data_IF_884868412810
#
_entry.id   IF_884868412810
#
_cell.length_a   1.000
_cell.length_b   1.000
_cell.length_c   1.000
_cell.angle_alpha   90.00
_cell.angle_beta   90.00
_cell.angle_gamma   90.00
#
_symmetry.space_group_name_H-M   'P 1'
#
loop_
_entity.id
_entity.type
_entity.pdbx_description
1 polymer ?
#
# COMPACT_ATOMS: atom_id res chain seq x y z
N UNK A 1 4.73 10.70 0.83
CA UNK A 1 3.56 11.55 1.06
C UNK A 1 3.32 12.06 2.26
N UNK A 2 3.14 10.84 3.42
CA UNK A 2 2.47 10.70 5.00
C UNK A 2 3.54 11.95 5.49
N UNK A 3 5.08 11.69 5.09
CA UNK A 3 6.08 12.24 6.20
C UNK A 3 6.84 13.48 5.43
N UNK A 4 7.12 13.24 4.03
CA UNK A 4 7.59 14.59 3.34
C UNK A 4 6.86 13.72 1.69
N UNK A 5 7.00 15.40 0.87
CA UNK A 5 6.95 15.19 -0.45
C UNK A 5 7.63 14.86 -1.37
N UNK A 6 7.16 13.54 -1.82
CA UNK A 6 7.95 12.82 -2.85
C UNK A 6 8.01 13.54 -3.95
N UNK A 7 9.01 13.23 -4.82
CA UNK A 7 9.24 13.94 -5.87
C UNK A 7 9.66 13.05 -7.46
N UNK A 8 8.39 13.19 -8.28
CA UNK A 8 8.82 12.30 -9.39
C UNK A 8 9.38 13.16 -11.06
N UNK A 9 10.61 12.82 -10.92
CA UNK A 9 11.67 13.74 -11.65
C UNK A 9 12.08 13.47 -13.03
N UNK A 10 10.35 13.01 -13.54
CA UNK A 10 10.23 12.29 -15.11
C UNK A 10 9.65 13.46 -15.91
N UNK A 11 9.84 13.20 -17.41
CA UNK A 11 9.47 14.17 -18.49
C UNK A 11 8.11 13.85 -18.43
N UNK A 12 7.10 14.52 -19.22
CA UNK A 12 5.49 14.28 -19.34
C UNK A 12 5.87 13.00 -20.38
N UNK A 13 6.76 12.79 -21.35
CA UNK A 13 6.55 11.22 -22.57
C UNK A 13 6.56 10.52 -21.48
N UNK A 14 7.48 10.33 -20.59
CA UNK A 14 7.98 9.18 -19.55
C UNK A 14 6.51 8.83 -18.68
N UNK A 15 6.20 9.67 -18.15
CA UNK A 15 5.13 9.89 -17.42
C UNK A 15 3.53 8.94 -17.65
N UNK A 16 3.52 9.77 -18.91
CA UNK A 16 2.20 8.86 -20.35
C UNK A 16 2.62 7.81 -20.21
N UNK A 17 3.96 6.82 -20.40
CA UNK A 17 3.78 5.95 -20.91
C UNK A 17 3.45 4.80 -19.34
N UNK A 18 3.58 5.31 -18.40
CA UNK A 18 4.00 4.61 -17.20
C UNK A 18 3.05 4.93 -16.12
N UNK A 19 3.45 5.98 -15.35
CA UNK A 19 2.64 6.70 -14.25
C UNK A 19 1.45 7.19 -14.54
N UNK A 20 1.10 7.78 -15.53
CA UNK A 20 -0.41 8.34 -16.26
C UNK A 20 -1.08 7.36 -17.06
N UNK A 21 -0.41 6.22 -17.78
CA UNK A 21 -1.23 5.38 -18.36
C UNK A 21 -2.13 4.43 -17.75
N UNK A 22 -2.42 3.94 -16.78
CA UNK A 22 -3.76 3.26 -16.60
C UNK A 22 -4.59 4.07 -16.13
N UNK A 23 -4.10 5.35 -15.31
CA UNK A 23 -5.15 6.38 -15.85
C UNK A 23 -5.76 6.78 -16.34
N UNK A 24 -5.05 7.13 -17.62
CA UNK A 24 -5.60 8.46 -19.05
C UNK A 24 -6.24 6.44 -19.58
N UNK A 25 -5.94 5.52 -19.76
CA UNK A 25 -6.81 4.32 -19.95
C UNK A 25 -8.34 4.20 -19.23
N UNK A 26 -8.18 4.49 -18.21
CA UNK A 26 -9.31 3.73 -17.55
C UNK A 26 -10.12 5.39 -17.32
N UNK A 27 -9.93 6.27 -17.73
CA UNK A 27 -10.67 7.58 -17.49
C UNK A 27 -11.89 7.76 -17.70
N UNK A 28 -12.55 7.10 -18.49
CA UNK A 28 -13.92 7.05 -19.52
C UNK A 28 -14.74 5.84 -18.43
N UNK A 29 -14.30 5.34 -17.35
CA UNK A 29 -14.56 4.18 -16.75
C UNK A 29 -14.93 4.92 -15.49
N UNK A 30 -13.98 5.42 -14.97
CA UNK A 30 -13.30 5.70 -13.50
C UNK A 30 -14.50 6.93 -13.07
N UNK A 31 -15.47 6.52 -11.99
CA UNK A 31 -16.17 7.80 -12.08
C UNK A 31 -15.99 8.39 -10.96
N UNK A 32 -14.43 8.57 -10.06
CA UNK A 32 -13.70 9.13 -9.77
C UNK A 32 -12.29 9.05 -9.58
N UNK A 33 -11.19 9.97 -9.27
CA UNK A 33 -9.80 9.97 -9.45
C UNK A 33 -9.33 10.68 -7.99
N UNK A 34 -8.82 10.35 -7.20
CA UNK A 34 -7.81 10.40 -6.45
C UNK A 34 -6.53 10.96 -6.55
N UNK A 35 -6.12 11.92 -6.40
CA UNK A 35 -5.07 12.99 -6.43
C UNK A 35 -3.82 12.37 -5.56
N UNK A 36 -3.00 12.40 -5.42
CA UNK A 36 -2.02 12.12 -4.25
C UNK A 36 -0.93 13.44 -4.52
N UNK A 37 -0.48 13.64 -3.11
CA UNK A 37 0.43 14.82 -3.11
C UNK A 37 1.79 14.78 -3.29
N UNK A 38 2.07 14.79 -4.71
CA UNK A 38 3.59 14.39 -5.46
C UNK A 38 4.11 15.30 -6.35
N UNK A 39 5.18 15.91 -5.83
CA UNK A 39 5.64 16.72 -7.14
C UNK A 39 6.55 16.63 -8.28
N UNK A 40 5.71 16.84 -9.61
CA UNK A 40 6.07 16.68 -10.91
C UNK A 40 6.97 17.62 -11.52
N UNK A 41 7.94 17.64 -11.29
CA UNK A 41 8.83 19.44 -11.74
C UNK A 41 8.92 19.48 -13.02
N UNK A 42 8.85 18.69 -13.81
CA UNK A 42 8.62 18.31 -15.63
C UNK A 42 7.65 19.11 -15.84
N UNK A 43 6.15 19.31 -15.26
CA UNK A 43 4.43 19.71 -15.03
C UNK A 43 4.57 21.16 -14.65
N UNK A 44 4.87 20.92 -12.93
CA UNK A 44 4.77 22.26 -12.07
C UNK A 44 5.43 21.63 -11.08
N UNK A 45 6.59 22.54 -10.87
CA UNK A 45 7.52 22.40 -9.80
C UNK A 45 7.57 23.15 -8.56
N UNK A 46 6.40 23.84 -8.83
CA UNK A 46 6.04 25.00 -7.13
C UNK A 46 4.79 24.20 -6.79
N UNK A 47 4.25 23.10 -7.03
CA UNK A 47 3.02 22.52 -6.54
C UNK A 47 3.10 21.12 -6.42
N UNK A 48 2.48 19.96 -5.62
CA UNK A 48 1.86 18.91 -5.76
C UNK A 48 0.90 18.69 -6.19
N UNK A 49 0.89 17.46 -7.24
CA UNK A 49 -0.53 17.43 -8.32
C UNK A 49 -1.56 17.45 -7.81
N UNK A 50 -1.97 17.30 -6.05
CA UNK A 50 -2.92 17.85 -5.48
C UNK A 50 -3.43 19.35 -5.57
N UNK A 51 -2.29 19.97 -5.49
CA UNK A 51 -2.87 21.69 -5.69
C UNK A 51 -2.47 22.51 -7.03
N UNK A 52 -1.64 21.48 -8.15
CA UNK A 52 -1.62 22.08 -9.10
C UNK A 52 -2.45 22.21 -10.40
N UNK A 53 -2.91 23.28 -10.95
CA UNK A 53 -3.67 23.76 -12.13
C UNK A 53 -3.34 23.28 -13.31
N UNK A 54 -2.09 23.45 -13.18
CA UNK A 54 -1.52 22.33 -14.52
C UNK A 54 -1.76 21.43 -14.69
N UNK A 55 -1.85 20.53 -13.44
CA UNK A 55 -2.21 18.53 -13.26
C UNK A 55 -3.37 18.58 -13.86
N UNK A 56 -4.39 18.94 -12.42
CA UNK A 56 -5.84 19.09 -12.52
C UNK A 56 -6.79 19.79 -13.67
N UNK A 57 -6.23 20.91 -13.93
CA UNK A 57 -7.06 21.80 -14.69
C UNK A 57 -6.36 21.46 -16.11
N UNK A 58 -5.23 21.35 -16.39
CA UNK A 58 -4.29 21.14 -17.72
C UNK A 58 -4.79 19.85 -18.54
N UNK A 59 -4.08 18.72 -17.01
CA UNK A 59 -3.95 17.32 -18.13
C UNK A 59 -5.44 16.53 -17.29
N UNK A 60 -5.60 16.81 -16.56
CA UNK A 60 -7.12 16.01 -16.30
C UNK A 60 -8.39 16.51 -17.14
N UNK A 61 -8.35 17.91 -16.43
CA UNK A 61 -9.68 18.65 -17.42
C UNK A 61 -9.54 18.90 -19.06
N UNK A 62 -8.55 19.54 -19.12
CA UNK A 62 -8.56 19.82 -20.38
C UNK A 62 -8.15 18.89 -21.68
N UNK A 63 -6.59 18.31 -21.27
CA UNK A 63 -5.92 17.61 -22.20
C UNK A 63 -6.83 16.52 -22.57
N UNK A 64 -7.26 15.36 -21.17
CA UNK A 64 -7.98 14.05 -20.83
C UNK A 64 -9.82 14.74 -20.77
N UNK A 65 -10.08 15.73 -20.99
CA UNK A 65 -11.36 15.66 -20.98
C UNK A 65 -11.86 14.82 -19.55
N UNK A 66 -11.37 14.35 -18.79
CA UNK A 66 -12.01 13.33 -17.48
C UNK A 66 -13.62 14.54 -16.78
N UNK A 67 -13.78 14.23 -16.71
CA UNK A 67 -15.69 14.54 -16.25
C UNK A 67 -16.55 13.74 -15.08
N UNK A 68 -15.44 13.05 -14.58
CA UNK A 68 -15.90 12.08 -13.26
C UNK A 68 -15.40 13.08 -11.96
N UNK A 69 -15.31 12.68 -10.92
CA UNK A 69 -15.06 13.59 -9.46
C UNK A 69 -13.71 13.35 -9.36
N UNK A 70 -12.94 14.28 -8.84
CA UNK A 70 -11.30 14.79 -8.84
C UNK A 70 -11.43 14.99 -7.11
N UNK A 71 -11.22 14.08 -6.35
CA UNK A 71 -10.84 13.93 -4.78
C UNK A 71 -9.86 13.82 -4.54
N UNK A 72 -9.43 15.18 -3.43
CA UNK A 72 -7.38 15.05 -2.60
C UNK A 72 -7.68 13.98 -2.00
N UNK A 73 -5.95 13.78 -2.15
CA UNK A 73 -5.84 12.83 -0.95
C UNK A 73 -5.56 13.40 0.36
N UNK A 74 -5.79 12.79 1.83
CA UNK A 74 -6.08 14.07 3.10
C UNK A 74 -5.03 14.87 2.80
N UNK A 75 -5.85 15.90 3.70
CA UNK A 75 -5.05 17.47 3.37
C UNK A 75 -4.24 17.67 5.01
N UNK A 76 -4.51 16.35 5.59
CA UNK A 76 -4.11 16.19 7.06
C UNK A 76 -2.51 16.05 6.82
N UNK A 77 -2.41 14.97 6.22
CA UNK A 77 -1.12 14.54 5.77
C UNK A 77 0.08 15.68 5.83
N UNK A 78 1.42 15.30 6.91
CA UNK A 78 2.19 16.58 7.47
C UNK A 78 2.75 17.47 5.98
N UNK A 79 3.15 16.79 5.17
CA UNK A 79 3.25 17.24 4.40
C UNK A 79 2.95 18.40 3.08
N UNK A 80 1.51 18.23 3.60
CA UNK A 80 0.47 19.23 3.12
C UNK A 80 0.00 20.27 3.90
N UNK A 81 0.06 19.78 5.40
CA UNK A 81 -0.35 20.53 6.16
C UNK A 81 0.52 21.67 7.31
N UNK A 82 2.43 20.85 7.10
CA UNK A 82 2.68 22.16 7.25
C UNK A 82 3.29 22.69 6.79
N UNK A 83 3.10 22.42 5.26
CA UNK A 83 3.52 23.73 3.98
C UNK A 83 2.51 24.39 3.74
N UNK A 84 0.88 24.11 4.34
CA UNK A 84 0.13 25.32 3.08
C UNK A 84 -1.06 25.48 4.46
N UNK A 85 -0.93 24.88 5.64
CA UNK A 85 -2.17 24.64 6.64
C UNK A 85 -3.63 23.82 5.80
N UNK A 86 -4.02 23.44 6.59
CA UNK A 86 -5.71 22.86 6.08
C UNK A 86 -6.74 23.49 5.09
N UNK A 87 -6.82 24.83 6.05
CA UNK A 87 -7.42 26.44 5.25
C UNK A 87 -6.81 26.58 3.56
N UNK A 88 -5.79 27.07 3.33
CA UNK A 88 -5.03 27.62 2.41
C UNK A 88 -4.98 26.40 2.00
N UNK A 89 -4.84 25.02 1.59
CA UNK A 89 -4.68 23.59 0.93
C UNK A 89 -6.01 23.21 0.44
N UNK A 90 -7.22 23.24 1.15
CA UNK A 90 -8.47 23.54 0.73
C UNK A 90 -8.54 23.90 -0.24
N UNK A 91 -8.49 25.53 -0.43
CA UNK A 91 -8.69 26.51 -1.48
C UNK A 91 -8.41 26.00 -2.68
N UNK A 92 -6.55 25.63 -2.50
CA UNK A 92 -5.84 25.74 -3.26
C UNK A 92 -5.73 24.61 -4.71
N UNK A 93 -6.34 23.71 -3.76
CA UNK A 93 -7.03 22.45 -4.41
C UNK A 93 -8.19 22.66 -5.04
N UNK A 94 -9.02 23.46 -4.45
CA UNK A 94 -10.39 23.55 -5.37
C UNK A 94 -9.79 24.49 -6.53
N UNK A 95 -9.25 25.79 -6.52
CA UNK A 95 -8.61 26.34 -7.63
C UNK A 95 -7.91 25.84 -8.66
N UNK A 96 -7.29 24.83 -8.15
CA UNK A 96 -6.36 23.74 -9.04
C UNK A 96 -7.22 23.51 -10.21
N UNK A 97 -8.70 22.68 -9.55
CA UNK A 97 -9.38 21.77 -10.20
C UNK A 97 -10.23 20.66 -9.45
N UNK A 98 -9.52 20.48 -7.79
CA UNK A 98 -10.07 19.50 -7.49
C UNK A 98 -11.82 19.28 -7.24
N UNK A 99 -12.61 18.39 -6.97
CA UNK A 99 -13.99 18.39 -6.85
C UNK A 99 -14.71 18.77 -5.52
N UNK A 100 -13.72 17.30 -4.80
CA UNK A 100 -13.70 17.15 -3.52
C UNK A 100 -12.29 17.14 -2.26
N UNK A 101 -12.69 17.92 -1.73
CA UNK A 101 -11.68 18.14 -0.86
C UNK A 101 -11.57 17.18 0.59
N UNK A 102 -10.66 16.30 0.61
CA UNK A 102 -10.88 15.12 1.48
C UNK A 102 -9.84 15.78 2.88
N UNK A 103 -10.84 16.56 3.89
CA UNK A 103 -10.69 17.40 4.64
C UNK A 103 -10.97 16.38 6.36
N UNK A 104 -9.30 16.17 6.14
CA UNK A 104 -9.26 14.92 7.77
C UNK A 104 -9.00 15.54 8.71
N UNK A 105 -9.26 15.25 10.10
CA UNK A 105 -8.58 15.71 11.27
C UNK A 105 -9.82 16.09 12.21
N UNK A 106 -9.43 17.34 13.33
CA UNK A 106 -10.33 17.45 13.92
C UNK A 106 -11.68 18.79 13.39
N UNK A 107 -12.57 18.91 14.15
CA UNK A 107 -13.71 19.67 13.74
C UNK A 107 -13.31 20.78 13.60
N UNK A 108 -12.65 21.47 14.29
CA UNK A 108 -11.99 22.77 14.36
C UNK A 108 -11.23 23.05 13.12
N UNK A 109 -10.33 22.06 12.44
CA UNK A 109 -9.69 22.07 11.01
C UNK A 109 -10.48 22.07 10.61
N UNK A 110 -11.56 21.14 9.95
CA UNK A 110 -12.57 21.61 8.55
C UNK A 110 -13.16 22.18 9.09
N UNK A 111 -14.06 22.70 10.21
CA UNK A 111 -14.32 24.40 9.82
C UNK A 111 -13.54 25.48 9.74
N UNK A 112 -12.07 25.30 9.60
CA UNK A 112 -11.39 26.55 9.70
C UNK A 112 -11.05 26.85 8.04
N UNK A 113 -11.44 25.17 7.07
CA UNK A 113 -11.06 24.74 6.00
C UNK A 113 -12.50 25.54 5.66
N UNK A 114 -13.82 25.18 5.74
CA UNK A 114 -14.97 25.71 5.00
C UNK A 114 -15.19 27.20 5.21
N UNK A 115 -14.11 28.06 6.53
CA UNK A 115 -14.42 29.27 6.61
C UNK A 115 -13.31 30.22 5.58
N UNK A 116 -12.25 28.98 4.82
CA UNK A 116 -11.54 29.22 4.13
C UNK A 116 -11.79 29.87 2.88
N UNK A 117 -12.44 28.61 2.31
CA UNK A 117 -13.43 28.18 1.06
C UNK A 117 -14.39 29.50 1.13
N UNK A 118 -14.91 29.95 1.85
CA UNK A 118 -16.27 30.95 2.15
C UNK A 118 -15.42 32.11 1.78
N UNK A 119 -14.44 32.64 2.13
CA UNK A 119 -13.38 33.74 2.18
C UNK A 119 -13.38 33.86 0.87
N UNK A 120 -12.82 32.94 0.52
CA UNK A 120 -12.27 33.10 -1.24
C UNK A 120 -12.95 33.15 -2.07
N UNK A 121 -14.42 32.38 -1.65
CA UNK A 121 -15.57 32.67 -2.90
C UNK A 121 -15.81 33.85 -2.72
N UNK A 122 -16.17 34.77 -1.71
CA UNK A 122 -16.60 36.44 -1.38
C UNK A 122 -15.60 36.94 -1.47
N UNK A 123 -13.83 36.85 -2.12
CA UNK A 123 -12.71 37.49 -2.83
C UNK A 123 -12.91 37.59 -3.80
N UNK A 124 -13.68 36.41 -4.75
CA UNK A 124 -13.74 36.27 -6.28
C UNK A 124 -12.44 35.48 -6.42
N UNK A 125 -11.48 34.70 -5.31
CA UNK A 125 -10.37 33.57 -5.82
C UNK A 125 -10.94 32.46 -5.98
N UNK A 126 -11.98 32.22 -5.44
CA UNK A 126 -12.52 31.18 -6.16
C UNK A 126 -13.82 31.23 -7.05
N UNK A 127 -13.94 30.40 -8.41
CA UNK A 127 -15.00 30.72 -9.26
C UNK A 127 -15.97 30.57 -8.88
N UNK A 128 -17.80 30.50 -8.66
CA UNK A 128 -18.47 30.20 -8.36
C UNK A 128 -19.47 29.05 -9.49
N UNK A 129 -18.63 29.21 -10.94
CA UNK A 129 -19.00 28.63 -12.24
C UNK A 129 -18.34 27.24 -11.94
N UNK A 130 -17.11 27.24 -11.75
CA UNK A 130 -16.33 26.14 -10.99
C UNK A 130 -16.84 25.19 -10.29
N UNK A 131 -17.24 25.87 -8.88
CA UNK A 131 -17.81 25.16 -7.53
C UNK A 131 -19.30 24.61 -8.27
N UNK A 132 -19.87 24.87 -8.89
CA UNK A 132 -21.36 24.58 -9.68
C UNK A 132 -21.29 23.36 -10.37
N UNK A 133 -19.83 23.43 -11.09
CA UNK A 133 -19.62 22.46 -11.84
C UNK A 133 -18.90 21.28 -11.64
N UNK A 134 -18.40 21.14 -10.06
CA UNK A 134 -18.09 20.27 -9.45
C UNK A 134 -18.95 19.54 -8.75
N UNK A 135 -20.16 20.41 -7.76
CA UNK A 135 -20.98 20.36 -6.93
C UNK A 135 -21.61 19.37 -8.23
N UNK A 136 -22.06 19.67 -9.39
CA UNK A 136 -22.65 18.77 -10.47
C UNK A 136 -22.50 17.23 -10.66
N UNK A 137 -20.80 17.02 -10.91
CA UNK A 137 -20.46 16.02 -10.96
C UNK A 137 -20.67 14.92 -9.69
N UNK A 138 -20.79 15.61 -8.03
CA UNK A 138 -20.97 15.22 -7.30
C UNK A 138 -21.97 14.64 -6.65
N UNK A 139 -23.07 15.61 -7.30
CA UNK A 139 -24.29 15.10 -7.42
C UNK A 139 -24.67 13.91 -8.42
N UNK A 140 -23.96 13.90 -9.84
CA UNK A 140 -24.27 12.90 -10.50
C UNK A 140 -23.84 11.02 -10.30
N UNK A 141 -22.39 11.43 -9.51
CA UNK A 141 -21.83 10.53 -9.09
C UNK A 141 -22.75 9.85 -7.96
N UNK A 142 -23.34 10.46 -6.89
CA UNK A 142 -24.37 10.19 -5.73
C UNK A 142 -25.13 9.60 -6.11
N UNK A 143 -26.33 10.06 -7.55
CA UNK A 143 -27.36 9.64 -8.43
C UNK A 143 -27.61 7.76 -9.07
N UNK A 144 -25.97 8.15 -9.45
CA UNK A 144 -25.44 6.71 -9.85
C UNK A 144 -25.21 5.89 -9.17
N UNK A 145 -24.23 6.17 -7.76
CA UNK A 145 -23.89 5.60 -6.91
C UNK A 145 -24.68 5.64 -5.44
N UNK A 146 -26.55 5.19 -5.84
CA UNK A 146 -26.80 5.77 -4.00
C UNK A 146 -26.68 5.10 -3.02
N UNK A 147 -25.95 5.07 -2.12
CA UNK A 147 -25.87 4.81 -0.52
C UNK A 147 -26.82 3.98 -0.42
N UNK A 148 -26.73 2.55 -0.76
CA UNK A 148 -27.85 1.65 0.57
C UNK A 148 -26.58 1.32 2.09
N UNK A 149 -27.38 1.64 3.21
CA UNK A 149 -26.84 1.27 4.33
C UNK A 149 -27.31 -0.17 4.78
N UNK A 150 -27.83 -0.89 4.00
CA UNK A 150 -28.32 -2.01 3.94
C UNK A 150 -27.16 -3.41 4.70
N UNK A 151 -27.64 -4.27 5.47
CA UNK A 151 -27.39 -5.27 6.58
C UNK A 151 -26.38 -5.98 5.16
N UNK A 152 -25.00 -6.02 5.93
CA UNK A 152 -24.09 -6.85 5.29
C UNK A 152 -24.36 -8.39 6.13
N UNK A 153 -24.96 -9.09 5.26
CA UNK A 153 -25.50 -10.49 6.08
C UNK A 153 -24.57 -11.49 6.16
N UNK A 154 -24.29 -12.20 7.26
CA UNK A 154 -23.70 -13.26 7.54
C UNK A 154 -23.31 -14.08 6.35
N UNK A 155 -24.23 -14.44 5.10
CA UNK A 155 -23.88 -15.00 4.04
C UNK A 155 -23.17 -14.26 2.97
N UNK A 156 -23.62 -13.24 3.04
CA UNK A 156 -22.82 -12.50 2.15
C UNK A 156 -21.13 -12.15 2.55
N UNK A 157 -21.02 -12.12 4.18
CA UNK A 157 -19.64 -12.13 4.61
C UNK A 157 -18.65 -13.42 4.37
N UNK A 158 -19.49 -14.59 4.68
CA UNK A 158 -19.23 -16.07 4.37
C UNK A 158 -18.81 -16.21 2.77
N UNK A 159 -19.35 -15.87 1.67
CA UNK A 159 -19.42 -16.06 0.80
C UNK A 159 -17.72 -14.99 0.08
N UNK A 160 -17.53 -13.45 0.36
CA UNK A 160 -16.88 -12.76 0.28
C UNK A 160 -15.58 -13.53 0.84
N UNK A 161 -15.50 -13.99 2.45
CA UNK A 161 -14.47 -14.09 3.03
C UNK A 161 -13.55 -15.78 2.23
N UNK A 162 -15.04 -16.60 1.63
CA UNK A 162 -14.10 -17.62 0.61
C UNK A 162 -13.75 -17.23 -0.56
N UNK A 163 -14.28 -16.27 -1.21
CA UNK A 163 -13.57 -15.47 -2.11
C UNK A 163 -11.95 -15.23 -1.82
N UNK A 164 -12.09 -14.32 -0.63
CA UNK A 164 -10.73 -14.08 -0.22
C UNK A 164 -9.85 -15.20 0.08
N UNK A 165 -10.18 -16.17 0.58
CA UNK A 165 -9.46 -17.21 0.96
C UNK A 165 -8.56 -17.71 -0.80
N UNK A 166 -9.76 -18.07 -1.00
CA UNK A 166 -9.23 -18.59 -2.74
C UNK A 166 -8.10 -18.07 -3.10
N UNK A 167 -8.69 -16.15 -3.03
CA UNK A 167 -7.66 -15.55 -3.78
C UNK A 167 -6.26 -15.47 -3.16
N UNK A 168 -6.07 -15.28 -1.92
CA UNK A 168 -4.93 -15.45 -1.27
C UNK A 168 -4.35 -17.17 -1.44
N UNK A 169 -5.05 -18.13 -1.97
CA UNK A 169 -4.60 -19.07 -2.04
C UNK A 169 -3.68 -19.58 -2.99
N UNK A 170 -4.16 -18.39 -3.92
CA UNK A 170 -3.52 -18.59 -5.21
C UNK A 170 -2.47 -17.99 -5.82
N UNK A 171 -2.29 -16.42 -4.75
CA UNK A 171 -1.19 -15.89 -4.82
C UNK A 171 -0.27 -16.16 -4.15
N UNK A 172 -0.47 -17.03 -3.18
CA UNK A 172 1.13 -17.68 -2.76
C UNK A 172 1.77 -18.56 -3.64
N UNK A 173 3.46 -17.34 -3.77
CA UNK A 173 4.08 -17.99 -4.95
C UNK A 173 5.46 -18.63 -4.28
N UNK A 174 5.92 -19.51 -4.60
CA UNK A 174 6.85 -20.31 -5.01
C UNK A 174 8.20 -20.24 -5.50
N UNK A 175 9.57 -19.97 -5.52
CA UNK A 175 10.21 -20.08 -6.20
C UNK A 175 12.00 -20.38 -5.49
N UNK A 176 13.33 -20.66 -6.36
CA UNK A 176 14.10 -21.06 -6.04
C UNK A 176 14.20 -22.34 -5.55
N UNK A 177 12.96 -23.00 -6.11
CA UNK A 177 12.79 -24.85 -5.23
C UNK A 177 12.33 -24.89 -4.31
N UNK A 178 11.39 -23.62 -3.18
CA UNK A 178 11.33 -24.10 -2.20
C UNK A 178 9.61 -24.81 -1.97
N UNK A 179 10.13 -25.52 -0.93
CA UNK A 179 9.44 -26.55 -0.54
C UNK A 179 9.26 -26.66 0.97
N UNK A 180 8.12 -27.09 1.57
CA UNK A 180 7.63 -27.25 2.76
C UNK A 180 8.84 -28.15 3.34
N UNK A 181 8.89 -27.82 4.62
CA UNK A 181 9.86 -28.62 5.62
C UNK A 181 8.72 -30.28 5.97
N UNK A 182 9.56 -31.33 6.17
CA UNK A 182 8.76 -32.08 6.93
C UNK A 182 8.35 -31.98 8.73
N UNK A 183 7.11 -32.40 8.80
CA UNK A 183 7.06 -31.70 10.15
C UNK A 183 7.34 -32.14 10.83
N UNK A 184 8.15 -33.71 10.86
CA UNK A 184 9.38 -34.64 11.80
C UNK A 184 10.33 -33.44 12.03
N UNK A 185 10.91 -32.54 11.41
CA UNK A 185 12.06 -32.28 10.96
C UNK A 185 12.49 -31.08 12.30
N UNK A 186 13.29 -31.21 12.55
CA UNK A 186 13.92 -29.86 14.06
C UNK A 186 13.97 -28.39 12.79
N UNK A 187 13.30 -27.88 13.36
CA UNK A 187 12.97 -26.19 12.92
C UNK A 187 13.75 -25.53 13.54
N UNK A 188 14.43 -24.35 13.00
CA UNK A 188 14.33 -23.26 13.43
C UNK A 188 14.16 -21.80 12.96
N UNK A 189 13.33 -21.19 13.02
CA UNK A 189 12.67 -19.84 13.09
C UNK A 189 13.23 -18.63 13.23
N UNK A 190 13.80 -18.20 12.73
CA UNK A 190 14.60 -16.65 12.55
C UNK A 190 13.23 -15.94 12.69
N UNK A 191 12.50 -14.85 13.33
CA UNK A 191 11.72 -13.84 13.16
C UNK A 191 11.93 -12.58 13.70
N UNK A 192 11.37 -11.20 13.42
CA UNK A 192 11.36 -10.00 14.39
C UNK A 192 9.89 -10.09 15.49
N UNK A 193 10.70 -9.63 16.76
CA UNK A 193 9.36 -9.88 17.47
C UNK A 193 8.53 -8.77 17.65
N UNK A 194 8.78 -8.02 17.16
CA UNK A 194 7.76 -6.91 17.06
C UNK A 194 7.93 -5.87 15.74
N UNK A 195 6.86 -5.60 15.48
CA UNK A 195 6.73 -4.71 13.97
C UNK A 195 6.30 -3.39 14.16
N UNK A 196 6.11 -2.50 15.15
CA UNK A 196 5.07 -1.53 14.94
C UNK A 196 4.71 -0.66 14.15
N UNK A 197 3.71 -0.53 13.67
CA UNK A 197 3.42 0.53 12.68
C UNK A 197 3.90 2.09 13.30
N UNK A 198 3.86 2.71 11.87
CA UNK A 198 4.50 4.54 11.56
C UNK A 198 3.45 5.18 11.88
N UNK A 199 1.86 4.90 12.21
CA UNK A 199 1.21 5.89 12.17
C UNK A 199 0.67 5.75 10.43
N UNK A 200 1.55 5.56 9.89
CA UNK A 200 0.86 5.03 7.86
C UNK A 200 0.84 3.94 7.75
N UNK A 201 1.60 3.19 8.13
CA UNK A 201 1.44 1.60 7.84
C UNK A 201 0.72 0.75 8.47
N UNK A 202 0.19 0.09 8.82
CA UNK A 202 -0.27 -1.11 9.62
C UNK A 202 1.46 -1.88 10.08
N UNK A 203 0.91 -2.07 11.41
CA UNK A 203 2.22 -2.62 12.15
C UNK A 203 2.22 -4.24 11.52
N UNK A 204 3.99 -4.77 11.10
CA UNK A 204 3.78 -5.76 11.03
C UNK A 204 3.26 -7.63 11.56
N UNK A 205 3.00 -8.34 10.71
CA UNK A 205 3.04 -9.65 11.69
C UNK A 205 3.97 -10.07 12.93
N UNK A 206 3.36 -10.45 14.38
CA UNK A 206 4.35 -10.39 14.71
C UNK A 206 5.37 -11.61 15.27
N UNK A 207 6.06 -11.85 16.13
CA UNK A 207 7.16 -12.85 16.11
C UNK A 207 5.75 -13.84 16.62
N UNK A 208 5.27 -13.44 17.52
CA UNK A 208 4.53 -15.04 18.27
C UNK A 208 3.76 -15.59 16.97
N UNK A 209 3.02 -14.61 16.40
CA UNK A 209 1.88 -14.77 14.89
C UNK A 209 2.31 -15.68 14.31
N UNK A 210 3.74 -15.78 14.12
CA UNK A 210 4.69 -16.61 13.08
C UNK A 210 4.86 -18.04 13.71
N UNK A 211 5.47 -18.01 15.17
CA UNK A 211 5.23 -19.11 15.78
C UNK A 211 4.22 -19.64 15.94
N UNK A 212 3.04 -19.06 15.57
CA UNK A 212 1.68 -20.25 15.42
C UNK A 212 1.64 -20.96 14.23
N UNK A 213 2.42 -19.61 13.06
CA UNK A 213 2.34 -20.88 11.76
C UNK A 213 3.29 -22.59 12.09
N UNK A 214 4.27 -22.73 12.95
CA UNK A 214 4.72 -23.93 13.14
C UNK A 214 3.82 -24.80 14.25
N UNK A 215 3.20 -24.52 15.19
CA UNK A 215 2.25 -24.99 16.03
C UNK A 215 2.37 -26.89 15.42
N UNK A 216 2.07 -27.01 14.01
CA UNK A 216 1.82 -28.46 13.42
C UNK A 216 3.72 -29.15 13.51
N UNK A 217 4.31 -28.55 13.89
CA UNK A 217 5.81 -29.14 13.94
C UNK A 217 6.15 -29.89 15.44
N UNK A 218 6.92 -31.11 15.23
CA UNK A 218 7.16 -31.54 16.48
C UNK A 218 8.07 -31.04 17.11
N UNK A 219 9.42 -30.15 16.49
CA UNK A 219 10.34 -29.43 17.51
C UNK A 219 10.62 -28.19 16.51
N UNK A 220 10.21 -27.04 17.45
CA UNK A 220 10.25 -25.97 16.54
C UNK A 220 11.50 -24.24 17.50
N UNK A 221 12.63 -24.21 17.55
CA UNK A 221 13.18 -23.47 17.97
C UNK A 221 13.08 -22.11 17.66
N UNK A 222 12.17 -20.84 17.93
CA UNK A 222 12.10 -19.84 18.03
C UNK A 222 12.88 -18.82 18.09
N UNK A 223 13.48 -17.70 17.24
CA UNK A 223 14.54 -17.05 17.51
C UNK A 223 13.77 -15.29 17.52
N UNK A 224 13.55 -15.05 18.13
CA UNK A 224 13.26 -13.46 17.91
C UNK A 224 13.82 -12.65 18.24
N UNK A 225 14.32 -12.02 16.91
CA UNK A 225 15.49 -10.88 17.24
C UNK A 225 14.86 -9.54 17.40
N UNK A 226 15.19 -8.23 17.68
CA UNK A 226 14.71 -6.87 18.01
C UNK A 226 14.51 -6.52 16.39
N UNK A 227 15.87 -6.17 16.15
CA UNK A 227 15.89 -5.68 14.44
C UNK A 227 16.46 -6.83 13.22
N UNK A 228 15.16 -6.94 12.63
CA UNK A 228 15.90 -8.67 11.46
C UNK A 228 17.13 -8.11 10.60
N UNK A 229 16.74 -6.44 10.08
CA UNK A 229 18.06 -6.19 9.83
C UNK A 229 19.20 -6.11 10.42
N UNK A 230 19.57 -5.93 10.98
CA UNK A 230 20.96 -6.00 11.88
C UNK A 230 21.26 -7.66 12.32
N UNK A 231 20.56 -8.84 11.57
CA UNK A 231 20.89 -10.04 12.28
C UNK A 231 22.31 -10.14 11.51
N UNK A 232 23.55 -10.80 12.69
CA UNK A 232 23.92 -11.11 12.70
C UNK A 232 24.31 -12.34 11.98
N UNK A 233 24.30 -12.81 10.97
CA UNK A 233 23.92 -14.65 10.60
C UNK A 233 25.09 -15.43 10.81
N UNK A 234 26.09 -14.73 11.67
CA UNK A 234 27.62 -15.79 12.14
C UNK A 234 27.06 -16.47 12.98
N UNK A 235 26.24 -15.40 14.48
CA UNK A 235 25.97 -16.16 15.43
C UNK A 235 24.63 -17.22 15.54
N UNK A 236 24.18 -17.07 14.38
CA UNK A 236 22.86 -18.24 14.00
C UNK A 236 23.56 -19.59 14.22
N UNK A 237 23.39 -20.67 15.04
CA UNK A 237 23.93 -21.84 15.42
C UNK A 237 23.39 -22.81 13.96
N UNK A 238 24.43 -23.36 14.21
CA UNK A 238 25.00 -24.64 12.70
C UNK A 238 24.13 -25.77 13.76
N UNK A 239 23.10 -26.57 14.19
CA UNK A 239 22.77 -27.32 14.73
C UNK A 239 22.00 -28.49 13.74
N UNK A 240 22.42 -28.55 12.92
CA UNK A 240 21.56 -29.40 11.49
C UNK A 240 19.78 -29.08 11.78
N UNK A 241 19.41 -28.26 12.51
CA UNK A 241 18.39 -28.14 12.21
C UNK A 241 17.75 -27.01 11.02
N UNK A 242 16.69 -27.31 10.29
CA UNK A 242 16.29 -26.28 8.95
C UNK A 242 15.98 -25.20 9.45
N UNK A 243 16.72 -24.33 8.95
CA UNK A 243 16.82 -22.82 9.78
C UNK A 243 15.75 -21.88 8.37
N UNK A 244 14.59 -21.73 9.04
CA UNK A 244 13.90 -20.99 8.57
C UNK A 244 13.82 -19.35 8.35
N UNK A 245 14.27 -18.15 7.89
CA UNK A 245 14.17 -16.47 7.85
C UNK A 245 12.45 -16.23 7.88
N UNK A 246 12.04 -15.91 8.69
CA UNK A 246 10.66 -15.56 8.87
C UNK A 246 10.62 -13.47 8.35
N UNK A 247 10.59 -12.97 7.33
CA UNK A 247 10.91 -11.64 7.06
C UNK A 247 9.36 -10.71 7.15
N UNK A 248 8.93 -10.63 8.45
CA UNK A 248 8.03 -9.61 9.13
C UNK A 248 7.66 -8.31 8.94
N UNK A 249 9.00 -7.71 8.54
CA UNK A 249 9.17 -6.42 8.30
C UNK A 249 9.24 -5.59 7.18
N UNK A 250 8.43 -4.67 6.57
CA UNK A 250 8.97 -3.87 5.50
C UNK A 250 10.17 -3.52 4.38
N UNK A 251 10.76 -3.54 5.54
CA UNK A 251 12.24 -2.92 4.93
C UNK A 251 13.21 -3.83 4.51
N UNK A 252 13.46 -3.37 3.36
CA UNK A 252 15.07 -4.75 2.85
C UNK A 252 16.29 -4.40 3.57
N UNK A 253 17.05 -5.94 3.40
CA UNK A 253 17.91 -5.93 4.49
C UNK A 253 19.59 -5.57 3.84
N UNK A 254 19.34 -5.05 2.79
CA UNK A 254 20.68 -4.55 2.36
C UNK A 254 22.07 -5.70 1.32
N UNK A 255 22.78 -5.43 1.31
CA UNK A 255 23.90 -6.39 0.64
C UNK A 255 24.48 -7.37 1.63
N UNK A 256 24.54 -7.02 3.05
CA UNK A 256 24.57 -7.54 3.91
C UNK A 256 23.67 -9.21 4.06
N UNK A 257 23.16 -9.03 3.78
CA UNK A 257 22.07 -10.37 3.80
C UNK A 257 21.95 -11.19 2.91
N UNK A 258 22.60 -10.76 1.78
CA UNK A 258 23.48 -11.91 0.31
C UNK A 258 24.58 -12.51 1.31
N UNK A 259 24.98 -12.76 2.22
CA UNK A 259 25.54 -13.78 3.00
C UNK A 259 24.44 -15.08 3.93
N UNK A 260 23.34 -14.77 4.01
CA UNK A 260 22.68 -15.39 4.80
C UNK A 260 21.88 -16.84 3.89
N UNK A 261 22.26 -17.48 4.46
CA UNK A 261 21.54 -19.01 4.16
C UNK A 261 20.83 -19.93 4.61
N UNK A 262 19.40 -19.00 4.99
CA UNK A 262 18.65 -19.97 5.23
C UNK A 262 17.97 -21.21 4.30
N UNK A 263 17.41 -22.20 4.86
CA UNK A 263 17.40 -23.26 4.02
C UNK A 263 15.56 -22.87 3.23
N UNK A 264 14.89 -22.26 3.90
CA UNK A 264 13.98 -21.41 3.89
C UNK A 264 13.67 -20.09 3.86
N UNK A 265 13.05 -19.14 3.39
CA UNK A 265 12.62 -17.78 3.39
C UNK A 265 11.41 -17.49 3.20
N UNK A 266 10.55 -17.12 4.52
CA UNK A 266 9.37 -16.63 4.27
C UNK A 266 9.32 -15.00 4.03
N UNK A 267 8.93 -14.60 2.89
CA UNK A 267 8.40 -13.48 2.57
C UNK A 267 7.16 -12.77 2.91
N UNK A 268 6.51 -11.94 3.71
CA UNK A 268 5.12 -11.91 4.40
C UNK A 268 4.99 -10.44 4.38
N UNK A 269 5.63 -9.61 3.73
CA UNK A 269 4.77 -8.23 3.72
C UNK A 269 5.85 -8.02 2.08
N UNK A 270 7.05 -7.49 2.61
CA UNK A 270 7.70 -6.81 1.05
C UNK A 270 8.56 -7.54 0.16
N UNK A 271 7.73 -8.00 -1.02
CA UNK A 271 8.13 -9.49 -1.97
C UNK A 271 9.42 -8.68 -2.09
N UNK A 272 10.23 -7.93 -2.08
CA UNK A 272 11.36 -7.42 -2.68
C UNK A 272 12.69 -8.03 -1.81
N UNK A 273 12.20 -8.28 -0.52
CA UNK A 273 13.15 -8.87 0.00
C UNK A 273 13.70 -10.26 0.02
N UNK A 274 13.23 -10.87 -1.18
CA UNK A 274 13.70 -12.32 -1.69
C UNK A 274 14.89 -11.90 -2.69
N UNK A 275 15.11 -10.60 -3.43
CA UNK A 275 16.48 -10.03 -3.70
C UNK A 275 17.55 -10.09 -2.89
N UNK A 276 17.26 -9.71 -1.39
CA UNK A 276 17.62 -9.70 -0.53
C UNK A 276 18.92 -10.90 -0.10
N UNK A 277 18.00 -11.85 0.30
CA UNK A 277 18.42 -13.06 0.43
C UNK A 277 18.48 -14.20 -0.58
N UNK A 278 19.34 -15.06 -0.56
CA UNK A 278 19.33 -16.03 -2.01
C UNK A 278 19.07 -17.53 -1.42
N UNK A 279 17.70 -17.79 -1.21
CA UNK A 279 17.70 -19.05 -0.61
C UNK A 279 15.75 -19.03 -1.87
N UNK A 280 15.89 -20.98 -1.67
CA UNK A 280 14.05 -21.28 -1.55
C UNK A 280 13.27 -20.23 -0.93
N UNK A 281 12.38 -19.33 -1.29
CA UNK A 281 11.45 -18.63 -1.09
C UNK A 281 10.06 -18.52 -0.97
N UNK A 282 9.26 -18.43 -0.69
CA UNK A 282 8.13 -18.16 -0.34
C UNK A 282 7.43 -16.86 -0.25
N UNK A 283 6.49 -16.09 -0.82
CA UNK A 283 5.80 -15.12 -1.09
C UNK A 283 4.10 -14.75 -0.90
N UNK A 284 3.78 -14.63 0.05
CA UNK A 284 2.18 -14.52 0.93
C UNK A 284 1.60 -13.03 0.54
N UNK A 285 2.73 -12.02 -0.22
CA UNK A 285 2.15 -11.08 -0.84
C UNK A 285 1.16 -9.81 0.42
N UNK A 286 1.22 -10.17 1.78
CA UNK A 286 0.69 -9.83 2.88
C UNK A 286 0.29 -10.66 4.27
N UNK A 287 -0.16 -10.33 4.90
CA UNK A 287 -0.11 -11.03 6.01
C UNK A 287 -1.47 -11.01 6.71
N UNK A 288 -2.66 -10.64 5.57
CA UNK A 288 -4.19 -10.87 6.29
C UNK A 288 -4.52 -12.59 6.70
N UNK A 289 -5.31 -12.88 7.54
CA UNK A 289 -5.25 -14.31 7.64
C UNK A 289 -5.43 -15.11 7.03
N UNK A 290 -6.41 -14.95 6.13
CA UNK A 290 -6.59 -16.13 4.45
C UNK A 290 -4.85 -16.28 4.32
N UNK A 291 -4.66 -15.16 3.87
CA UNK A 291 -2.61 -15.57 3.67
C UNK A 291 -2.02 -16.45 4.23
N UNK A 292 -2.46 -16.43 5.35
CA UNK A 292 -1.45 -16.81 6.95
C UNK A 292 -2.17 -18.02 7.17
N UNK A 293 -3.13 -18.25 6.73
CA UNK A 293 -3.61 -20.06 6.79
C UNK A 293 -3.42 -20.49 5.40
N UNK A 294 -3.27 -20.08 3.89
CA UNK A 294 -2.45 -20.42 3.02
C UNK A 294 -1.25 -20.97 3.16
N UNK A 295 -0.20 -20.13 4.06
CA UNK A 295 0.43 -20.24 4.08
C UNK A 295 0.97 -21.39 5.02
N UNK A 296 0.32 -21.69 6.24
CA UNK A 296 0.10 -22.64 7.27
C UNK A 296 0.20 -23.92 5.93
N UNK A 297 -1.22 -24.20 5.50
CA UNK A 297 -1.50 -25.36 4.46
C UNK A 297 -0.55 -25.83 3.94
N UNK A 298 0.32 -24.88 3.30
CA UNK A 298 1.55 -25.05 2.84
C UNK A 298 2.43 -25.89 3.05
N UNK A 299 3.00 -24.76 4.13
CA UNK A 299 4.13 -25.37 5.21
C UNK A 299 3.69 -26.79 5.89
N UNK A 300 1.91 -27.19 6.03
CA UNK A 300 2.29 -28.69 6.93
C UNK A 300 1.91 -29.32 5.30
N UNK A 301 2.46 -29.47 4.10
CA UNK A 301 2.10 -30.34 3.16
C UNK A 301 0.57 -30.05 2.57
N UNK A 302 -0.16 -29.51 2.74
CA UNK A 302 -1.81 -29.36 2.78
C UNK A 302 -2.51 -28.87 1.58
N UNK A 303 -1.15 -27.89 0.98
CA UNK A 303 -1.06 -26.44 0.12
C UNK A 303 -0.45 -26.70 -0.80
N UNK A 304 -0.86 -26.18 -1.83
CA UNK A 304 0.21 -25.64 -3.01
C UNK A 304 0.39 -23.78 -2.85
N UNK A 305 1.77 -23.57 -3.56
CA UNK A 305 1.80 -22.20 -3.87
C UNK A 305 1.95 -21.90 -5.75
N UNK A 306 0.68 -21.99 -6.32
CA UNK A 306 0.69 -21.93 -7.65
C UNK A 306 0.77 -20.19 -7.76
N UNK A 307 1.31 -18.85 -7.15
CA UNK A 307 1.54 -18.15 -7.35
C UNK A 307 2.68 -17.99 -8.47
N UNK A 308 2.18 -16.40 -9.16
CA UNK A 308 3.17 -15.50 -9.94
C UNK A 308 3.40 -14.33 -9.57
N UNK A 309 4.76 -14.34 -9.58
CA UNK A 309 5.34 -12.73 -8.88
C UNK A 309 4.64 -11.93 -10.45
N UNK A 310 3.74 -10.69 -10.23
CA UNK A 310 3.36 -10.10 -10.93
C UNK A 310 4.60 -9.15 -11.54
N UNK A 311 5.74 -9.04 -10.50
CA UNK A 311 6.86 -8.24 -10.36
C UNK A 311 8.25 -9.33 -10.34
N UNK A 312 9.54 -8.99 -11.13
CA UNK A 312 11.11 -9.28 -11.02
C UNK A 312 11.42 -9.73 -9.58
N UNK A 313 11.02 -10.74 -9.04
CA UNK A 313 11.56 -10.48 -7.78
C UNK A 313 12.48 -12.00 -7.06
N UNK A 314 12.81 -12.80 -8.11
CA UNK A 314 14.14 -13.67 -8.29
C UNK A 314 15.31 -13.20 -9.15
N UNK A 315 16.50 -13.39 -8.61
CA UNK A 315 17.86 -12.73 -9.19
C UNK A 315 17.38 -13.66 -10.68
N UNK A 316 17.86 -12.60 -11.64
CA UNK A 316 18.12 -13.03 -12.78
C UNK A 316 19.24 -14.02 -12.84
#
# INVERSE_FOLDING_TARGET
SHLDLPVVDKSRESLDTMELAPFFALRDEAPAMMTAHIVYPKIDPQHPATLSRAILGGVLRDEWRYDGVVITDSLAMKAIHDRYGHDRAAVLALQAGADMVMALGSADEQAAAIDAIQRALDRGELDRGSLLRARARLDALAERFPVDPGIYSSEARRVDDELMRRAWARSLTAFGGAKPPPLDQPLRIITQRCVPGDGVAEPGLSGDRIAMLFEGFETVDVVQVDVLCGLDWRAVANDRRTTVLASNARARYGEHARAWRPDLHLVLWNPFQALDVAAPTIVTWGYADSALDALQAWLEGRGAAPGRAPVPIAPA
#
